data_IF_411633127054
#
_entry.id   IF_411633127054
#
_cell.length_a   1.000
_cell.length_b   1.000
_cell.length_c   1.000
_cell.angle_alpha   90.00
_cell.angle_beta   90.00
_cell.angle_gamma   90.00
#
_symmetry.space_group_name_H-M   'P 1'
#
loop_
_entity.id
_entity.type
_entity.pdbx_description
1 polymer ?
#
# COMPACT_ATOMS: atom_id res chain seq x y z
N UNK A 1 -39.92 -43.75 -7.61
CA UNK A 1 -39.01 -42.55 -6.61
C UNK A 1 -37.61 -42.83 -6.67
N UNK A 2 -36.80 -42.33 -7.53
CA UNK A 2 -35.54 -42.21 -7.85
C UNK A 2 -34.95 -40.96 -8.49
N UNK A 3 -35.93 -40.26 -8.90
CA UNK A 3 -34.99 -38.58 -9.36
C UNK A 3 -35.40 -37.29 -8.66
N UNK A 4 -35.54 -37.62 -7.67
CA UNK A 4 -36.04 -36.51 -6.41
C UNK A 4 -34.61 -36.43 -5.93
N UNK A 5 -34.02 -37.48 -5.99
CA UNK A 5 -32.68 -36.99 -5.22
C UNK A 5 -31.52 -36.30 -5.79
N UNK A 6 -31.80 -35.72 -7.36
CA UNK A 6 -30.65 -35.43 -8.40
C UNK A 6 -30.86 -34.17 -8.22
N UNK A 7 -31.78 -33.58 -7.72
CA UNK A 7 -32.22 -31.93 -7.61
C UNK A 7 -31.72 -31.24 -6.58
N UNK A 8 -31.34 -31.70 -5.99
CA UNK A 8 -30.65 -31.03 -4.20
C UNK A 8 -29.38 -30.81 -4.67
N UNK A 9 -28.93 -31.39 -5.09
CA UNK A 9 -26.93 -31.34 -5.69
C UNK A 9 -27.09 -29.62 -6.19
N UNK A 10 -27.78 -29.31 -6.78
CA UNK A 10 -27.64 -28.22 -7.84
C UNK A 10 -28.04 -26.81 -7.20
N UNK A 11 -28.93 -26.85 -6.65
CA UNK A 11 -28.92 -25.45 -5.81
C UNK A 11 -28.56 -24.90 -4.63
N UNK A 12 -27.53 -25.81 -3.96
CA UNK A 12 -26.51 -25.82 -2.97
C UNK A 12 -25.16 -25.20 -3.38
N UNK A 13 -24.89 -25.06 -4.78
CA UNK A 13 -23.53 -24.59 -5.16
C UNK A 13 -23.65 -23.51 -6.03
N UNK A 14 -24.93 -22.59 -6.21
CA UNK A 14 -25.39 -21.07 -6.84
C UNK A 14 -25.03 -20.34 -5.64
N UNK A 15 -25.45 -20.37 -4.47
CA UNK A 15 -25.97 -19.32 -2.99
C UNK A 15 -24.41 -18.85 -2.75
N UNK A 16 -22.96 -19.79 -3.34
CA UNK A 16 -21.81 -19.38 -2.61
C UNK A 16 -20.92 -18.20 -3.46
N UNK A 17 -21.71 -17.92 -5.15
CA UNK A 17 -21.32 -16.95 -5.57
C UNK A 17 -20.93 -15.36 -5.68
N UNK A 18 -22.24 -15.17 -5.11
CA UNK A 18 -22.72 -14.11 -4.41
C UNK A 18 -21.79 -12.98 -3.12
N UNK A 19 -20.67 -13.35 -2.83
CA UNK A 19 -19.34 -12.91 -1.96
C UNK A 19 -18.30 -12.67 -3.12
N UNK A 20 -18.20 -13.14 -3.96
CA UNK A 20 -16.88 -12.35 -4.60
C UNK A 20 -17.39 -11.13 -5.92
N UNK A 21 -18.43 -10.65 -5.73
CA UNK A 21 -18.82 -8.85 -6.45
C UNK A 21 -18.62 -8.29 -5.63
N UNK A 22 -18.82 -8.20 -4.17
CA UNK A 22 -18.65 -7.33 -3.42
C UNK A 22 -16.55 -6.66 -3.24
N UNK A 23 -16.21 -7.68 -3.64
CA UNK A 23 -14.43 -7.23 -3.08
C UNK A 23 -14.16 -7.03 -4.75
N UNK A 24 -15.25 -7.10 -5.76
CA UNK A 24 -14.29 -6.60 -6.89
C UNK A 24 -14.78 -4.70 -7.26
N UNK A 25 -16.12 -4.52 -6.47
CA UNK A 25 -16.46 -3.13 -6.57
C UNK A 25 -15.65 -2.26 -5.56
N UNK A 26 -15.34 -2.88 -4.49
CA UNK A 26 -14.49 -2.02 -3.38
C UNK A 26 -13.16 -1.70 -4.05
N UNK A 27 -12.72 -2.69 -4.63
CA UNK A 27 -11.31 -2.46 -5.42
C UNK A 27 -11.21 -1.54 -6.27
N UNK A 28 -12.46 -1.11 -7.15
CA UNK A 28 -12.64 -0.84 -8.33
C UNK A 28 -12.59 0.89 -7.52
N UNK A 29 -13.28 0.92 -6.80
CA UNK A 29 -13.66 2.62 -6.07
C UNK A 29 -12.26 2.89 -4.95
N UNK A 30 -11.50 1.87 -4.52
CA UNK A 30 -10.83 2.33 -3.61
C UNK A 30 -9.05 2.14 -4.46
N UNK A 31 -8.79 1.78 -5.65
CA UNK A 31 -7.76 1.57 -6.26
C UNK A 31 -6.81 3.08 -6.68
N UNK A 32 -5.64 3.06 -5.66
CA UNK A 32 -5.05 4.37 -6.26
C UNK A 32 -3.89 4.21 -7.25
N UNK A 33 -3.70 4.26 -8.24
CA UNK A 33 -2.30 4.72 -8.68
C UNK A 33 -0.78 4.62 -7.82
N UNK A 34 -0.10 3.69 -8.09
CA UNK A 34 1.43 3.70 -7.42
C UNK A 34 2.19 5.14 -7.40
N UNK A 35 2.12 5.62 -8.82
CA UNK A 35 2.66 7.43 -9.23
C UNK A 35 1.56 8.43 -8.58
N UNK A 36 2.16 9.38 -8.30
CA UNK A 36 1.19 10.16 -7.82
C UNK A 36 0.45 10.54 -6.69
N UNK A 37 0.55 9.15 -5.88
CA UNK A 37 -0.40 9.05 -4.51
C UNK A 37 0.34 9.31 -3.81
N UNK A 38 -0.02 10.51 -2.58
CA UNK A 38 0.58 10.19 -1.33
C UNK A 38 0.27 8.78 -0.55
N UNK A 39 1.65 8.25 0.00
CA UNK A 39 1.71 7.06 0.71
C UNK A 39 1.84 6.93 2.14
N UNK A 40 0.63 7.06 3.20
CA UNK A 40 1.00 7.07 4.38
C UNK A 40 1.75 5.44 4.77
N UNK A 41 2.35 6.01 5.45
CA UNK A 41 3.43 4.23 6.13
C UNK A 41 2.00 4.43 7.79
N UNK A 42 2.02 2.72 7.72
CA UNK A 42 1.40 2.22 8.99
C UNK A 42 1.99 1.09 9.39
N UNK A 43 2.21 0.34 8.68
CA UNK A 43 3.37 -0.98 9.40
C UNK A 43 5.02 -0.78 9.07
N UNK A 44 5.82 -1.21 9.72
CA UNK A 44 7.13 -1.25 9.32
C UNK A 44 7.78 -2.45 9.91
N UNK A 45 8.46 -3.33 9.40
CA UNK A 45 9.01 -4.31 9.80
C UNK A 45 8.40 -5.73 10.82
N UNK A 46 6.59 -5.38 10.79
CA UNK A 46 6.22 -5.99 11.62
C UNK A 46 5.55 -5.29 12.09
N UNK A 47 5.74 -3.88 12.65
CA UNK A 47 5.45 -3.04 13.71
C UNK A 47 4.59 -2.26 13.12
N UNK A 48 3.06 -1.99 13.89
CA UNK A 48 2.15 -1.05 13.69
C UNK A 48 2.70 0.03 13.97
N UNK A 49 3.01 0.82 13.34
CA UNK A 49 3.27 2.62 13.21
C UNK A 49 1.76 3.30 12.96
N UNK A 50 1.75 4.41 14.10
CA UNK A 50 0.26 5.33 14.39
C UNK A 50 0.92 6.19 13.04
N UNK A 51 -0.14 6.70 12.47
CA UNK A 51 -0.37 7.32 11.48
C UNK A 51 -0.07 8.84 11.95
N UNK A 52 0.68 9.77 11.73
CA UNK A 52 0.98 10.81 11.92
C UNK A 52 0.87 11.77 10.04
N UNK A 53 -0.12 12.79 10.56
CA UNK A 53 0.07 13.67 9.29
C UNK A 53 1.17 14.21 8.56
N UNK A 54 2.54 14.34 7.49
CA UNK A 54 3.35 14.43 7.28
C UNK A 54 4.99 13.69 7.96
N UNK A 55 3.94 12.68 8.48
CA UNK A 55 5.31 11.98 8.63
C UNK A 55 5.59 10.50 8.09
N UNK A 56 6.34 10.02 7.80
CA UNK A 56 6.46 8.70 7.32
C UNK A 56 5.87 8.60 6.18
N UNK A 57 5.73 9.34 5.01
CA UNK A 57 5.29 9.65 3.84
C UNK A 57 5.88 9.06 2.63
N UNK A 58 5.57 8.74 1.88
CA UNK A 58 6.15 8.80 0.74
C UNK A 58 5.63 8.83 -0.51
N UNK A 59 5.77 9.69 -2.02
CA UNK A 59 5.47 9.84 -3.04
C UNK A 59 6.39 9.40 -4.44
N UNK A 60 5.84 8.59 -5.32
CA UNK A 60 6.47 8.38 -6.66
C UNK A 60 5.97 9.43 -7.71
N UNK A 61 6.81 9.84 -8.07
CA UNK A 61 6.78 11.22 -9.38
C UNK A 61 6.93 10.70 -10.55
N UNK A 62 6.23 10.74 -11.19
CA UNK A 62 6.42 10.56 -13.28
C UNK A 62 8.07 10.91 -13.89
N UNK A 63 8.48 11.52 -12.98
CA UNK A 63 10.01 11.25 -13.20
C UNK A 63 11.22 10.62 -12.98
N UNK A 64 10.99 9.35 -12.44
CA UNK A 64 11.58 8.35 -11.63
C UNK A 64 11.82 8.95 -10.29
N UNK A 65 11.27 9.91 -9.39
CA UNK A 65 11.45 10.30 -8.13
C UNK A 65 10.77 9.99 -6.78
N UNK A 66 11.16 9.42 -5.82
CA UNK A 66 10.82 9.63 -4.85
C UNK A 66 11.14 10.41 -3.97
N UNK A 67 10.11 11.01 -3.58
CA UNK A 67 9.96 11.97 -2.64
C UNK A 67 9.36 11.70 -1.10
N UNK A 68 9.91 12.33 -0.29
CA UNK A 68 8.98 12.03 1.34
C UNK A 68 9.46 12.45 2.42
N UNK A 69 8.56 12.29 3.74
CA UNK A 69 9.37 12.27 5.10
C UNK A 69 9.28 11.30 5.71
N UNK A 70 10.34 11.47 6.37
CA UNK A 70 10.28 10.11 7.41
C UNK A 70 9.55 10.41 8.63
N UNK A 71 10.36 10.27 10.23
CA UNK A 71 9.62 10.82 11.38
C UNK A 71 10.13 12.27 11.29
N UNK A 72 11.71 12.75 11.18
CA UNK A 72 11.42 14.10 11.23
C UNK A 72 12.12 14.68 10.06
N UNK A 73 13.10 13.63 9.17
CA UNK A 73 13.82 14.23 8.05
C UNK A 73 13.31 14.01 6.67
N UNK A 74 12.99 15.19 5.61
CA UNK A 74 12.96 14.69 4.57
C UNK A 74 13.29 13.98 3.74
N UNK A 75 13.21 12.78 2.92
CA UNK A 75 13.35 11.46 2.01
C UNK A 75 13.26 11.74 0.48
N UNK A 76 14.42 11.90 -0.60
CA UNK A 76 14.24 11.74 -1.81
C UNK A 76 15.24 11.13 -2.29
N UNK A 77 14.71 10.57 -3.36
CA UNK A 77 15.87 9.71 -4.28
C UNK A 77 15.59 9.09 -5.72
N UNK A 78 16.32 8.65 -6.27
CA UNK A 78 15.43 7.77 -7.38
C UNK A 78 14.59 6.39 -7.62
N UNK A 79 13.75 6.13 -8.32
CA UNK A 79 13.12 4.94 -8.62
C UNK A 79 12.78 4.53 -9.76
N UNK A 80 12.72 3.52 -9.79
CA UNK A 80 11.73 2.70 -11.11
C UNK A 80 11.16 1.12 -10.73
N UNK A 81 10.02 1.35 -11.70
CA UNK A 81 9.22 0.38 -11.44
C UNK A 81 8.84 0.07 -13.03
N UNK A 82 8.42 -1.47 -12.79
CA UNK A 82 7.83 -2.18 -14.60
C UNK A 82 6.24 -2.26 -14.07
N UNK A 83 6.00 -3.11 -15.20
CA UNK A 83 4.25 -3.40 -15.24
C UNK A 83 4.14 -4.55 -14.76
N UNK A 84 5.07 -5.55 -14.17
CA UNK A 84 5.63 -6.44 -13.35
C UNK A 84 5.85 -6.54 -11.50
N UNK A 85 5.35 -5.47 -11.36
CA UNK A 85 5.26 -5.15 -10.37
C UNK A 85 6.96 -5.18 -9.69
N UNK A 86 7.49 -4.89 -10.31
CA UNK A 86 8.79 -4.71 -9.82
C UNK A 86 9.10 -3.29 -9.37
N UNK A 87 9.85 -2.97 -8.39
CA UNK A 87 9.57 -2.01 -8.11
C UNK A 87 11.17 -1.49 -7.13
N UNK A 88 12.54 -1.05 -7.78
CA UNK A 88 13.57 -0.48 -6.87
C UNK A 88 13.22 0.93 -6.87
N UNK A 89 14.09 1.23 -5.05
CA UNK A 89 14.16 2.42 -4.83
C UNK A 89 15.63 2.32 -4.21
N UNK A 90 16.22 3.30 -5.55
CA UNK A 90 17.93 3.76 -5.24
C UNK A 90 18.54 4.31 -3.77
N UNK A 91 19.39 5.08 -3.86
CA UNK A 91 19.90 5.57 -2.86
C UNK A 91 19.36 6.89 -2.17
N UNK A 92 18.36 6.73 -1.11
CA UNK A 92 18.05 7.91 -0.42
C UNK A 92 18.22 9.13 0.20
N UNK A 93 18.67 10.47 -0.19
CA UNK A 93 19.14 11.38 0.44
C UNK A 93 17.75 11.71 1.34
N UNK A 94 18.92 12.16 2.47
CA UNK A 94 17.88 12.56 3.58
C UNK A 94 18.69 14.34 3.96
N UNK A 95 17.48 14.59 5.02
CA UNK A 95 18.44 16.20 5.61
C UNK A 95 18.48 15.61 6.83
N UNK A 96 19.34 16.51 7.38
CA UNK A 96 20.35 16.22 8.47
C UNK A 96 19.47 16.73 9.71
N UNK A 97 18.63 17.07 9.93
CA UNK A 97 17.66 17.31 11.24
C UNK A 97 18.42 16.66 12.79
N UNK A 98 18.70 16.99 13.67
CA UNK A 98 18.94 16.21 14.88
C UNK A 98 17.71 15.63 15.41
N UNK A 99 17.31 14.87 15.71
CA UNK A 99 15.94 14.17 16.04
C UNK A 99 16.05 13.21 17.31
N UNK A 100 15.96 13.43 18.37
CA UNK A 100 15.52 12.25 20.14
C UNK A 100 15.53 11.17 19.33
N UNK A 101 14.97 10.45 18.34
CA UNK A 101 14.61 9.07 18.22
C UNK A 101 14.95 8.92 16.53
N UNK A 102 16.32 7.92 15.96
CA UNK A 102 16.84 8.09 14.54
C UNK A 102 16.61 6.15 14.67
N UNK A 103 15.96 5.74 15.59
CA UNK A 103 15.65 4.21 14.87
C UNK A 103 14.52 3.95 13.89
N UNK A 104 13.35 4.57 14.02
CA UNK A 104 12.12 4.20 12.60
C UNK A 104 12.33 4.68 11.76
N UNK A 105 13.64 6.09 12.07
CA UNK A 105 13.54 6.99 10.58
C UNK A 105 14.57 5.79 9.55
N UNK A 106 15.75 5.04 10.32
CA UNK A 106 16.82 3.99 9.71
C UNK A 106 16.18 3.27 9.37
N UNK A 107 14.79 2.93 10.02
CA UNK A 107 14.12 1.43 9.49
C UNK A 107 13.36 1.42 8.16
N UNK A 108 12.97 2.96 8.25
CA UNK A 108 12.16 3.28 7.25
C UNK A 108 12.82 3.14 5.93
N UNK A 109 14.21 4.09 5.99
CA UNK A 109 14.83 4.26 4.47
C UNK A 109 15.38 2.76 4.23
N UNK A 110 15.54 2.06 5.22
CA UNK A 110 16.29 0.99 4.85
C UNK A 110 15.07 0.20 4.43
N UNK A 111 14.15 -0.06 5.10
CA UNK A 111 12.68 -0.89 4.20
C UNK A 111 12.39 -0.57 3.00
N UNK A 112 12.43 1.32 2.30
CA UNK A 112 12.29 1.58 1.37
C UNK A 112 13.46 1.14 0.16
N UNK A 113 15.07 1.32 0.83
CA UNK A 113 15.85 0.84 -0.39
C UNK A 113 16.15 -0.70 -0.40
N UNK A 114 15.63 -1.43 0.29
CA UNK A 114 15.37 -2.77 0.45
C UNK A 114 14.57 -3.29 -0.40
N UNK A 115 13.74 -2.49 -1.55
CA UNK A 115 12.55 -2.78 -2.18
C UNK A 115 12.75 -3.79 -3.28
N UNK A 116 12.45 -4.66 -3.45
CA UNK A 116 12.32 -5.22 -5.03
C UNK A 116 11.12 -5.62 -5.53
N UNK A 117 9.90 -5.79 -5.07
CA UNK A 117 8.59 -5.24 -5.27
C UNK A 117 7.76 -5.05 -4.95
N UNK A 118 6.52 -4.51 -5.33
CA UNK A 118 5.17 -3.89 -4.39
C UNK A 118 4.13 -4.72 -4.90
N UNK A 119 3.14 -4.94 -4.16
CA UNK A 119 1.33 -5.01 -4.11
C UNK A 119 0.88 -4.12 -3.75
N UNK A 120 -0.41 -4.34 -4.18
CA UNK A 120 -1.37 -3.19 -3.96
C UNK A 120 -3.00 -3.63 -4.35
N UNK A 121 -3.36 -3.15 -2.63
CA UNK A 121 -4.87 -3.67 -2.67
C UNK A 121 -5.62 -2.68 -1.63
N UNK A 122 -6.35 -2.28 -3.05
CA UNK A 122 -7.27 -1.17 -2.73
C UNK A 122 -6.79 -0.08 -2.54
N UNK A 123 -6.54 0.66 -1.08
CA UNK A 123 -5.80 1.42 -0.57
C UNK A 123 -5.10 1.20 -0.40
N UNK A 124 -3.72 -0.19 -0.50
CA UNK A 124 -2.98 -0.26 0.40
C UNK A 124 -1.83 -0.53 -0.58
N UNK A 125 -0.33 0.18 -0.36
CA UNK A 125 0.37 -0.25 -1.44
C UNK A 125 1.85 -1.02 0.05
N UNK A 126 2.09 -2.18 -0.25
CA UNK A 126 2.62 -3.03 -0.12
C UNK A 126 4.08 -3.51 -0.28
N UNK A 127 5.29 -3.00 0.24
CA UNK A 127 6.53 -3.06 -0.19
C UNK A 127 7.22 -4.28 0.38
N UNK A 128 8.01 -5.26 -0.77
CA UNK A 128 8.48 -6.02 -0.57
C UNK A 128 9.83 -6.40 -0.92
N UNK A 129 10.82 -6.84 0.11
CA UNK A 129 11.89 -7.58 -0.29
C UNK A 129 12.38 -8.90 -0.40
N UNK A 130 12.56 -9.30 -1.43
CA UNK A 130 12.36 -11.09 -1.61
C UNK A 130 11.83 -11.64 -1.54
N UNK A 131 9.93 -11.66 -1.16
CA UNK A 131 9.19 -11.72 -0.74
C UNK A 131 8.64 -11.68 0.19
N UNK A 132 9.63 -11.33 0.89
CA UNK A 132 9.78 -10.59 2.75
C UNK A 132 8.65 -9.43 2.68
N UNK A 133 7.24 -8.86 3.54
CA UNK A 133 6.63 -7.59 3.68
C UNK A 133 7.67 -7.01 4.44
N UNK A 134 8.11 -5.79 3.96
CA UNK A 134 8.53 -4.87 4.74
C UNK A 134 7.88 -3.94 5.27
N UNK A 135 6.85 -3.25 4.47
CA UNK A 135 6.04 -1.99 5.13
C UNK A 135 4.97 -1.86 4.14
N UNK A 136 3.86 -1.35 5.23
CA UNK A 136 2.38 -1.08 4.85
C UNK A 136 2.23 -0.02 4.80
N UNK A 137 1.54 0.91 3.47
CA UNK A 137 0.93 2.14 3.50
C UNK A 137 -0.28 2.30 3.23
N UNK A 138 -1.00 3.15 3.51
CA UNK A 138 -2.44 3.23 3.39
C UNK A 138 -2.38 4.94 2.62
N UNK A 139 -2.77 5.04 1.08
CA UNK A 139 -3.36 6.00 0.29
C UNK A 139 -3.65 7.24 0.98
N UNK A 140 -3.11 8.24 1.12
CA UNK A 140 -3.47 9.68 1.97
C UNK A 140 -4.75 9.70 0.68
N UNK A 141 -6.20 10.06 1.32
CA UNK A 141 -7.07 10.65 0.67
C UNK A 141 -6.99 12.46 -0.24
N UNK A 142 -7.11 12.15 -1.44
CA UNK A 142 -6.46 13.61 -1.96
C UNK A 142 -7.92 14.31 -1.03
N UNK A 143 -7.42 15.65 -0.90
CA UNK A 143 -8.48 16.37 -0.62
C UNK A 143 -9.85 16.60 -1.63
N UNK A 144 -10.84 16.37 -0.49
CA UNK A 144 -11.91 15.08 -0.73
C UNK A 144 -13.04 15.67 -2.00
N UNK A 145 -12.94 14.42 -3.07
CA UNK A 145 -14.55 14.41 -3.24
C UNK A 145 -15.64 14.17 -2.34
N UNK A 146 -16.41 14.93 -2.41
CA UNK A 146 -17.53 15.08 -0.95
C UNK A 146 -18.40 13.57 -0.80
N UNK A 147 -18.16 12.85 -1.77
CA UNK A 147 -19.08 11.29 -1.32
C UNK A 147 -18.59 10.33 -1.12
N UNK A 148 -17.47 10.30 -0.62
CA UNK A 148 -16.55 9.45 0.05
C UNK A 148 -17.36 9.37 1.90
N UNK A 149 -18.67 8.44 1.77
CA UNK A 149 -19.25 8.14 3.35
C UNK A 149 -18.09 7.42 3.88
N UNK A 150 -17.71 7.21 5.20
CA UNK A 150 -17.14 6.17 5.87
C UNK A 150 -17.92 4.97 5.88
N UNK A 151 -17.20 3.65 5.37
CA UNK A 151 -17.77 2.86 5.23
C UNK A 151 -17.77 2.20 7.37
N UNK A 152 -18.45 2.83 7.93
CA UNK A 152 -19.75 1.92 9.03
C UNK A 152 -20.62 3.17 9.37
#
# INVERSE_FOLDING_TARGET
>A
MKNLLRMTVAAALVLLMAGCCHCRSYQRKTRRPLVGTEWQLIQLGGETIRPIEGRFTITLTEQGKLSGAGDCNRIFGPYQSDKDRSLKIGPLASTRMACPDMKHERAFIEALESATHYDMDGPMLLILSNGELRAVFQAVPAPTDPKAKPAN
#
